data_IF_704711092156
#
_entry.id   IF_704711092156
#
_cell.length_a   1.000
_cell.length_b   1.000
_cell.length_c   1.000
_cell.angle_alpha   90.00
_cell.angle_beta   90.00
_cell.angle_gamma   90.00
#
_symmetry.space_group_name_H-M   'P 1'
#
loop_
_entity.id
_entity.type
_entity.pdbx_description
1 polymer ?
#
# COMPACT_ATOMS: atom_id res chain seq x y z
N UNK A 1 -19.63 -5.85 13.70
CA UNK A 1 -18.25 -5.21 13.48
C UNK A 1 -18.52 -5.05 14.77
N UNK A 2 -16.84 -5.64 15.19
CA UNK A 2 -16.06 -4.45 16.38
C UNK A 2 -15.10 -3.49 15.86
N UNK A 3 -15.25 -2.28 16.41
CA UNK A 3 -14.43 -0.93 15.89
C UNK A 3 -13.19 -1.36 17.06
N UNK A 4 -11.74 -1.60 16.68
CA UNK A 4 -10.93 -1.76 17.06
C UNK A 4 -9.45 -0.63 16.65
N UNK A 5 -8.61 -0.72 17.51
CA UNK A 5 -7.33 0.20 17.03
C UNK A 5 -6.86 -0.61 15.80
N UNK A 6 -7.12 -1.67 15.52
CA UNK A 6 -6.58 -2.49 14.02
C UNK A 6 -7.50 -1.78 12.83
N UNK A 7 -8.25 -1.30 13.36
CA UNK A 7 -9.32 -0.71 11.95
C UNK A 7 -8.77 0.67 11.64
N UNK A 8 -8.16 0.90 12.43
CA UNK A 8 -7.27 2.87 12.00
C UNK A 8 -6.01 2.05 11.56
N UNK A 9 -5.42 1.31 11.77
CA UNK A 9 -4.25 0.45 11.40
C UNK A 9 -4.70 0.40 9.63
N UNK A 10 -5.54 -0.27 9.62
CA UNK A 10 -5.77 -0.83 8.54
C UNK A 10 -6.54 0.49 7.12
N UNK A 11 -7.02 1.04 7.68
CA UNK A 11 -7.55 2.83 7.46
C UNK A 11 -6.58 3.32 6.93
N UNK A 12 -4.69 3.45 8.26
CA UNK A 12 -4.36 3.59 7.66
C UNK A 12 -3.46 3.40 6.25
N UNK A 13 -3.46 1.99 6.68
CA UNK A 13 -2.89 1.28 5.18
C UNK A 13 -3.26 1.34 3.88
N UNK A 14 -5.01 1.93 4.10
CA UNK A 14 -5.34 1.94 2.86
C UNK A 14 -5.60 3.49 1.92
N UNK A 15 -5.29 4.54 2.97
CA UNK A 15 -4.48 6.12 3.07
C UNK A 15 -3.24 6.11 2.51
N UNK A 16 -2.60 5.35 3.26
CA UNK A 16 -0.69 5.52 1.98
C UNK A 16 -0.98 4.48 0.57
N UNK A 17 -1.79 3.84 0.07
CA UNK A 17 -1.39 3.20 -0.67
C UNK A 17 -2.46 4.47 -1.82
N UNK A 18 -3.26 5.02 -1.28
CA UNK A 18 -4.39 6.18 -2.09
C UNK A 18 -3.62 7.76 -2.36
N UNK A 19 -2.57 7.61 -1.38
CA UNK A 19 -1.51 8.45 -1.53
C UNK A 19 -0.33 8.45 -2.36
N UNK A 20 -0.09 6.91 -2.40
CA UNK A 20 1.31 6.62 -3.67
C UNK A 20 0.52 6.45 -5.02
N UNK A 21 -0.75 6.10 -5.01
CA UNK A 21 -1.55 5.52 -6.35
C UNK A 21 -1.92 6.66 -6.82
N UNK A 22 -2.08 7.61 -5.80
CA UNK A 22 -3.20 8.90 -6.64
C UNK A 22 -4.33 8.20 -6.84
N UNK A 23 -5.21 7.52 -6.68
CA UNK A 23 -6.58 7.02 -7.02
C UNK A 23 -6.40 5.88 -5.80
N UNK A 24 -8.05 5.27 -5.90
CA UNK A 24 -8.61 4.50 -4.62
C UNK A 24 -8.01 2.89 -5.00
N UNK A 25 -7.63 2.16 -4.23
CA UNK A 25 -6.62 0.84 -4.67
C UNK A 25 -7.46 -0.67 -4.54
N UNK A 26 -8.91 -0.11 -4.45
CA UNK A 26 -9.83 -1.51 -4.40
C UNK A 26 -9.23 -2.58 -4.67
N UNK A 27 -8.82 -2.21 -6.21
CA UNK A 27 -8.45 -3.81 -7.06
C UNK A 27 -7.24 -4.05 -6.47
N UNK A 28 -6.10 -3.17 -6.01
CA UNK A 28 -5.08 -3.69 -5.63
C UNK A 28 -5.38 -4.31 -4.70
N UNK A 29 -5.80 -3.57 -3.23
CA UNK A 29 -5.79 -4.25 -2.27
C UNK A 29 -7.10 -5.85 -2.33
N UNK A 30 -8.04 -6.07 -3.57
CA UNK A 30 -9.12 -7.32 -3.78
C UNK A 30 -7.64 -8.20 -4.29
N UNK A 31 -7.12 -8.06 -4.97
CA UNK A 31 -5.58 -8.56 -5.45
C UNK A 31 -4.40 -9.30 -4.42
N UNK A 32 -3.85 -8.20 -3.80
CA UNK A 32 -3.35 -8.53 -2.13
C UNK A 32 -3.77 -9.60 -1.42
N UNK A 33 -4.74 -9.40 -1.10
CA UNK A 33 -6.14 -10.74 -0.48
C UNK A 33 -6.32 -11.75 -1.23
N UNK A 34 -6.54 -11.88 -2.38
CA UNK A 34 -6.82 -13.01 -3.00
C UNK A 34 -5.75 -13.71 -4.00
N UNK A 35 -4.52 -12.94 -4.15
CA UNK A 35 -3.86 -13.72 -3.81
C UNK A 35 -1.89 -13.92 -2.74
N UNK A 36 -2.32 -15.07 -2.25
CA UNK A 36 -1.57 -15.83 -1.05
C UNK A 36 -0.55 -16.02 -1.14
N UNK A 37 -0.07 -15.86 -2.89
CA UNK A 37 1.45 -15.77 -3.38
C UNK A 37 1.66 -14.44 -3.86
N UNK A 38 3.24 -14.09 -2.98
CA UNK A 38 4.35 -13.48 -2.98
C UNK A 38 4.21 -12.91 -4.24
N UNK A 39 3.47 -12.50 -5.41
CA UNK A 39 3.95 -11.66 -6.55
C UNK A 39 4.59 -10.39 -5.46
N UNK A 40 6.05 -10.01 -6.49
CA UNK A 40 7.02 -8.80 -5.65
C UNK A 40 5.97 -7.85 -5.71
N UNK A 41 5.43 -7.32 -5.30
CA UNK A 41 4.74 -5.69 -5.44
C UNK A 41 5.80 -4.77 -5.82
N UNK A 42 5.84 -4.61 -7.10
CA UNK A 42 7.00 -3.30 -7.41
C UNK A 42 6.75 -2.11 -7.18
N UNK A 43 7.48 -1.15 -6.64
CA UNK A 43 6.88 0.08 -6.57
C UNK A 43 6.67 0.62 -8.13
N UNK A 44 7.26 0.74 -8.88
CA UNK A 44 6.70 1.37 -10.40
C UNK A 44 5.11 0.98 -9.90
N UNK A 45 4.50 -0.25 -10.29
CA UNK A 45 3.22 -0.17 -10.29
C UNK A 45 2.13 0.33 -9.65
N UNK A 46 2.95 1.02 -8.13
CA UNK A 46 2.00 1.76 -7.13
C UNK A 46 2.26 3.17 -7.64
N UNK A 47 3.45 3.41 -7.91
CA UNK A 47 3.32 4.96 -8.08
C UNK A 47 1.99 5.75 -8.84
N UNK A 48 1.72 7.06 -8.41
CA UNK A 48 0.72 7.73 -9.56
C UNK A 48 1.35 7.87 -10.52
N UNK A 49 1.12 7.51 -12.11
CA UNK A 49 1.39 7.88 -13.40
C UNK A 49 1.78 9.04 -13.28
N UNK A 50 0.56 10.46 -12.87
CA UNK A 50 0.64 11.46 -13.43
C UNK A 50 2.29 12.51 -12.62
N UNK A 51 2.65 11.97 -11.75
CA UNK A 51 4.12 12.65 -10.71
C UNK A 51 5.59 12.14 -11.32
N UNK A 52 6.39 12.90 -11.78
CA UNK A 52 7.85 11.85 -12.22
C UNK A 52 8.22 11.11 -11.42
N UNK A 53 9.17 10.44 -12.05
CA UNK A 53 9.66 9.16 -11.23
C UNK A 53 10.56 9.95 -10.13
N UNK A 54 10.71 8.79 -9.20
CA UNK A 54 11.84 9.51 -8.10
C UNK A 54 13.11 9.93 -8.60
N UNK A 55 13.86 10.67 -8.10
CA UNK A 55 14.88 11.33 -8.73
C UNK A 55 15.98 10.81 -8.31
N UNK A 56 16.25 10.04 -7.06
CA UNK A 56 17.22 9.97 -6.03
C UNK A 56 17.34 8.18 -5.43
N UNK A 57 18.08 7.29 -5.43
CA UNK A 57 17.96 6.09 -4.45
C UNK A 57 17.36 6.06 -3.33
N UNK A 58 17.78 7.17 -2.71
CA UNK A 58 17.67 7.41 -0.83
C UNK A 58 15.58 7.72 -1.05
N UNK A 59 15.24 8.40 -2.32
CA UNK A 59 13.33 8.37 -2.16
C UNK A 59 12.61 7.20 -2.94
N UNK A 60 13.63 6.86 -3.33
CA UNK A 60 13.26 5.11 -3.94
C UNK A 60 13.10 4.11 -2.83
N UNK A 61 14.37 3.95 -1.98
CA UNK A 61 14.30 3.26 -0.96
C UNK A 61 13.23 3.32 0.20
N UNK A 62 12.81 5.12 0.45
CA UNK A 62 11.63 5.91 1.12
C UNK A 62 10.42 4.99 1.28
N UNK A 63 10.68 5.26 -0.33
CA UNK A 63 8.98 4.89 -1.29
C UNK A 63 8.39 3.55 -1.09
N UNK A 64 9.71 2.75 -1.28
CA UNK A 64 9.61 0.97 -1.20
C UNK A 64 9.30 0.68 0.56
N UNK A 65 10.10 1.57 1.52
CA UNK A 65 9.86 0.92 2.91
C UNK A 65 8.35 1.50 3.14
N UNK A 66 7.86 3.17 2.78
CA UNK A 66 6.67 3.43 2.93
C UNK A 66 5.51 2.21 2.29
N UNK A 67 5.00 1.76 1.32
CA UNK A 67 4.89 0.67 0.27
C UNK A 67 4.75 -0.56 1.30
N UNK A 68 5.91 -0.97 2.02
CA UNK A 68 6.09 -2.42 2.69
C UNK A 68 5.57 -2.29 3.64
N UNK A 69 5.39 -0.68 4.39
CA UNK A 69 4.43 -0.45 5.77
C UNK A 69 3.20 -0.28 5.58
N UNK A 70 2.75 0.16 4.27
CA UNK A 70 1.31 0.05 4.06
C UNK A 70 0.54 -1.30 4.18
N UNK A 71 1.29 -2.50 3.58
CA UNK A 71 1.46 -3.30 2.94
C UNK A 71 1.11 -4.52 4.20
N UNK A 72 2.04 -4.13 5.20
CA UNK A 72 1.69 -4.74 6.46
C UNK A 72 0.64 -4.38 6.93
N UNK A 73 0.40 -3.54 7.15
CA UNK A 73 -0.95 -2.75 7.28
C UNK A 73 -2.24 -3.59 7.64
N UNK A 74 -2.51 -3.62 5.94
CA UNK A 74 -3.64 -4.20 5.42
C UNK A 74 -3.51 -5.90 5.54
N UNK A 75 -2.32 -6.93 6.20
CA UNK A 75 -2.50 -8.09 6.34
C UNK A 75 -2.92 -8.28 7.66
N UNK A 76 -3.20 -7.63 8.42
CA UNK A 76 -3.47 -7.72 9.63
C UNK A 76 -5.60 -7.73 9.18
N UNK A 77 -6.23 -8.78 10.06
CA UNK A 77 -7.02 -8.85 9.78
C UNK A 77 -7.98 -8.04 11.07
N UNK A 78 -8.74 -6.55 10.68
CA UNK A 78 -8.98 -5.71 11.51
C UNK A 78 -10.36 -6.02 12.53
N UNK A 79 -10.78 -7.25 12.33
CA UNK A 79 -11.87 -7.85 13.20
C UNK A 79 -11.70 -9.17 14.12
#
# INVERSE_FOLDING_TARGET
MAVTEKCDVFSFGVLTLEILMGSHPGEFISNLHSSLDKEHIQLANVLDPRLPPPTSQKLNDGMDSILNLAISCLRVDPL
#
